data_IF_863307608592
#
_entry.id   IF_863307608592
#
_cell.length_a   1.000
_cell.length_b   1.000
_cell.length_c   1.000
_cell.angle_alpha   90.00
_cell.angle_beta   90.00
_cell.angle_gamma   90.00
#
_symmetry.space_group_name_H-M   'P 1'
#
loop_
_entity.id
_entity.type
_entity.pdbx_description
1 polymer ?
#
# COMPACT_ATOMS: atom_id res chain seq x y z
N UNK A 1 3.66 -11.35 -33.50
CA UNK A 1 4.34 -11.76 -32.16
C UNK A 1 4.95 -10.13 -31.60
N UNK A 2 4.47 -9.48 -31.22
CA UNK A 2 5.25 -8.09 -30.76
C UNK A 2 6.68 -8.69 -29.77
N UNK A 3 7.52 -8.35 -29.96
CA UNK A 3 8.69 -8.53 -29.33
C UNK A 3 8.54 -7.68 -28.22
N UNK A 4 8.11 -7.50 -26.69
CA UNK A 4 8.32 -7.01 -25.47
C UNK A 4 9.50 -7.32 -25.20
N UNK A 5 10.50 -6.04 -24.87
CA UNK A 5 11.42 -6.00 -24.05
C UNK A 5 11.32 -6.17 -22.87
N UNK A 6 12.06 -6.41 -21.92
CA UNK A 6 12.02 -6.80 -20.59
C UNK A 6 11.46 -5.31 -19.68
N UNK A 7 12.43 -4.36 -20.48
CA UNK A 7 12.11 -3.02 -19.76
C UNK A 7 10.84 -1.95 -20.57
N UNK A 8 9.68 -2.84 -20.89
CA UNK A 8 8.84 -2.55 -21.70
C UNK A 8 7.88 -3.09 -20.47
N UNK A 9 8.05 -4.25 -20.04
CA UNK A 9 7.35 -5.01 -19.27
C UNK A 9 7.22 -4.61 -17.60
N UNK A 10 8.95 -4.33 -17.07
CA UNK A 10 9.32 -3.96 -15.71
C UNK A 10 8.62 -3.27 -15.24
N UNK A 11 7.47 -3.52 -14.11
CA UNK A 11 6.97 -2.52 -13.65
C UNK A 11 5.93 -1.50 -14.07
N UNK A 12 5.41 -2.13 -15.51
CA UNK A 12 4.09 -1.54 -16.12
C UNK A 12 3.37 -1.44 -15.26
N UNK A 13 2.90 -2.57 -14.59
CA UNK A 13 1.68 -2.61 -13.46
C UNK A 13 2.03 -1.78 -12.33
N UNK A 14 2.99 -0.73 -11.88
CA UNK A 14 2.97 -0.26 -11.15
C UNK A 14 2.41 1.27 -10.73
N UNK A 15 1.89 2.06 -9.75
CA UNK A 15 1.60 3.15 -9.66
C UNK A 15 3.25 3.98 -9.47
N UNK A 16 4.21 3.90 -9.96
CA UNK A 16 5.59 4.25 -9.47
C UNK A 16 5.88 5.52 -9.56
N UNK A 17 7.07 5.89 -9.33
CA UNK A 17 7.75 7.50 -9.67
C UNK A 17 7.38 8.69 -10.70
N UNK A 18 7.83 7.59 -12.59
CA UNK A 18 7.85 8.07 -13.79
C UNK A 18 6.01 8.04 -13.64
N UNK A 19 5.37 7.08 -13.53
CA UNK A 19 3.58 7.11 -13.72
C UNK A 19 3.07 8.22 -13.12
N UNK A 20 3.32 8.81 -11.11
CA UNK A 20 3.23 9.70 -10.78
C UNK A 20 3.71 11.42 -11.45
N UNK A 21 4.59 11.42 -11.71
CA UNK A 21 5.26 12.54 -12.57
C UNK A 21 4.68 12.63 -13.96
N UNK A 22 4.14 11.72 -14.34
CA UNK A 22 3.59 12.37 -15.90
C UNK A 22 1.99 12.23 -15.62
N UNK A 23 1.32 11.97 -14.66
CA UNK A 23 -0.51 11.73 -14.51
C UNK A 23 -0.50 13.19 -13.43
N UNK A 24 0.37 13.23 -12.55
CA UNK A 24 -0.20 14.19 -11.36
C UNK A 24 0.43 15.42 -11.58
N UNK A 25 -0.34 16.79 -11.53
CA UNK A 25 -0.41 18.30 -11.14
C UNK A 25 1.16 18.09 -10.39
N UNK A 26 2.13 19.19 -11.14
CA UNK A 26 3.47 18.77 -10.87
C UNK A 26 3.83 19.95 -9.37
N UNK A 27 2.72 20.68 -8.71
CA UNK A 27 2.37 20.88 -7.18
C UNK A 27 1.89 19.47 -6.37
N UNK A 28 1.19 18.68 -6.84
CA UNK A 28 0.75 17.68 -6.09
C UNK A 28 2.00 16.62 -6.29
N UNK A 29 2.48 16.31 -7.30
CA UNK A 29 3.47 15.38 -7.23
C UNK A 29 4.69 16.05 -6.42
N UNK A 30 5.50 17.23 -6.36
CA UNK A 30 6.07 17.89 -5.28
C UNK A 30 5.81 17.88 -3.93
N UNK A 31 4.58 17.90 -3.53
CA UNK A 31 4.17 18.09 -2.50
C UNK A 31 3.95 16.59 -1.85
N UNK A 32 3.82 14.93 -2.71
CA UNK A 32 3.55 14.17 -2.17
C UNK A 32 5.34 13.53 -2.37
N UNK A 33 5.63 13.68 -3.17
CA UNK A 33 7.56 13.13 -3.26
C UNK A 33 8.19 14.06 -1.80
N UNK A 34 7.96 15.11 -1.29
CA UNK A 34 8.30 15.26 0.05
C UNK A 34 8.01 14.99 1.43
N UNK A 35 6.46 14.80 1.17
CA UNK A 35 5.38 13.89 1.97
C UNK A 35 6.57 12.42 2.29
N UNK A 36 6.82 11.65 1.30
CA UNK A 36 7.47 10.65 1.36
C UNK A 36 8.61 10.64 2.11
N UNK A 37 9.72 11.71 1.38
CA UNK A 37 10.68 12.10 1.82
C UNK A 37 11.13 12.04 3.20
N UNK A 38 10.17 13.08 3.38
CA UNK A 38 10.22 13.65 5.26
C UNK A 38 9.67 12.68 6.06
N UNK A 39 8.74 11.30 5.83
CA UNK A 39 7.65 10.93 6.63
C UNK A 39 6.33 11.66 7.09
N UNK A 40 6.22 13.05 6.23
CA UNK A 40 4.92 14.13 6.94
C UNK A 40 3.62 12.96 6.63
N UNK A 41 2.65 13.84 6.56
CA UNK A 41 1.03 13.26 6.99
C UNK A 41 0.98 13.72 5.28
N UNK A 42 0.08 13.05 4.75
CA UNK A 42 -0.51 13.28 3.78
C UNK A 42 -1.76 14.60 3.62
N UNK A 43 -1.40 15.40 3.27
CA UNK A 43 -2.57 16.53 2.33
C UNK A 43 -3.79 15.89 2.20
N UNK A 44 -5.19 16.33 2.57
CA UNK A 44 -6.27 15.53 1.76
C UNK A 44 -6.71 15.89 0.88
N UNK A 45 -6.63 17.38 0.49
CA UNK A 45 -6.39 17.84 -0.96
C UNK A 45 -5.64 17.27 -1.80
N UNK A 46 -4.19 16.93 -2.02
CA UNK A 46 -3.40 16.18 -2.26
C UNK A 46 -4.30 14.72 -2.54
N UNK A 47 -4.28 14.11 -1.44
CA UNK A 47 -4.92 12.66 -1.79
C UNK A 47 -5.61 12.70 -2.76
N UNK A 48 -6.80 13.54 -2.42
CA UNK A 48 -7.95 13.03 -3.65
C UNK A 48 -7.78 13.28 -4.98
N UNK A 49 -6.31 13.98 -5.52
CA UNK A 49 -6.02 14.34 -6.44
C UNK A 49 -4.96 12.93 -7.05
N UNK A 50 -4.63 12.15 -5.90
CA UNK A 50 -3.50 11.19 -6.00
C UNK A 50 -4.79 9.97 -6.19
N UNK A 51 -5.69 10.14 -5.74
CA UNK A 51 -6.86 8.99 -5.62
C UNK A 51 -7.02 8.95 -7.38
N UNK A 52 -7.40 10.12 -7.56
CA UNK A 52 -8.17 9.74 -9.00
C UNK A 52 -7.24 9.72 -9.95
N UNK A 53 -6.12 10.07 -9.80
CA UNK A 53 -5.33 10.08 -10.89
C UNK A 53 -5.04 8.22 -10.42
N UNK A 54 -4.75 8.05 -9.58
CA UNK A 54 -3.85 6.58 -9.62
C UNK A 54 -5.45 5.75 -9.81
N UNK A 55 -6.71 5.79 -9.45
CA UNK A 55 -7.99 5.49 -9.86
C UNK A 55 -8.11 5.21 -11.78
N UNK A 56 -7.24 6.09 -12.25
CA UNK A 56 -7.56 6.23 -13.74
C UNK A 56 -6.85 5.60 -14.45
N UNK A 57 -5.72 5.55 -14.51
CA UNK A 57 -4.32 4.41 -14.64
C UNK A 57 -4.39 3.02 -14.36
N UNK A 58 -5.20 2.77 -13.16
CA UNK A 58 -5.84 1.23 -12.79
C UNK A 58 -6.88 0.71 -13.62
N UNK A 59 -7.61 1.87 -14.11
CA UNK A 59 -9.06 1.36 -14.81
C UNK A 59 -8.58 1.35 -16.40
N UNK A 60 -7.51 1.94 -16.83
CA UNK A 60 -6.69 2.22 -18.28
C UNK A 60 -5.91 0.81 -18.38
N UNK A 61 -5.41 0.07 -17.45
CA UNK A 61 -4.61 -1.04 -17.00
C UNK A 61 -5.40 -2.15 -17.07
N UNK A 62 -6.75 -2.11 -16.76
CA UNK A 62 -7.88 -2.74 -16.79
C UNK A 62 -8.48 -3.52 -15.48
N UNK A 63 -8.01 -2.38 -14.26
CA UNK A 63 -8.44 -2.73 -12.97
C UNK A 63 -10.01 -2.60 -12.82
N UNK A 64 -10.46 -3.36 -12.29
CA UNK A 64 -11.96 -3.23 -12.10
C UNK A 64 -12.18 -2.98 -9.68
N UNK A 65 -11.45 -3.56 -9.66
CA UNK A 65 -11.43 -3.24 -8.18
C UNK A 65 -10.08 -2.45 -7.45
N UNK A 66 -10.15 -2.10 -6.58
CA UNK A 66 -8.88 -2.08 -5.63
C UNK A 66 -9.30 -2.55 -3.99
N UNK A 67 -7.99 -2.61 -3.24
CA UNK A 67 -8.08 -3.36 -2.48
C UNK A 67 -7.23 -2.90 -1.57
N UNK A 68 -6.84 -2.75 0.09
CA UNK A 68 -6.13 -2.46 0.60
C UNK A 68 -5.37 -3.71 0.97
N UNK A 69 -4.10 -3.43 0.47
CA UNK A 69 -3.08 -4.83 0.32
C UNK A 69 -1.95 -4.53 1.56
N UNK A 70 -2.58 -5.68 2.96
CA UNK A 70 -1.87 -5.57 3.95
C UNK A 70 -1.40 -6.91 4.73
N UNK A 71 -0.38 -7.33 5.23
CA UNK A 71 0.15 -8.24 5.96
C UNK A 71 -0.13 -8.59 7.75
N UNK A 72 -1.65 -8.97 7.95
CA UNK A 72 -2.10 -9.06 9.46
C UNK A 72 -0.69 -10.17 10.31
N UNK A 73 -0.78 -9.85 11.46
CA UNK A 73 -0.27 -10.84 12.45
C UNK A 73 -0.18 -12.26 12.65
N UNK A 74 -1.60 -12.61 11.82
CA UNK A 74 -2.15 -14.04 11.32
C UNK A 74 -1.29 -14.63 10.46
N UNK A 75 -0.47 -13.72 9.97
CA UNK A 75 0.27 -14.50 8.61
C UNK A 75 0.03 -14.75 7.17
N UNK A 76 -1.02 -14.17 6.86
CA UNK A 76 -1.51 -14.76 5.35
C UNK A 76 -1.86 -13.05 4.87
N UNK A 77 -1.64 -12.43 3.69
CA UNK A 77 -1.92 -11.26 3.12
C UNK A 77 -3.51 -11.08 3.44
N UNK A 78 -3.44 -10.14 3.79
CA UNK A 78 -5.31 -9.78 3.49
C UNK A 78 -5.29 -8.63 2.41
N UNK A 79 -6.88 -9.28 1.66
CA UNK A 79 -7.11 -8.12 0.58
C UNK A 79 -8.71 -8.49 0.66
N UNK A 80 -9.28 -7.19 0.47
CA UNK A 80 -10.98 -7.03 0.46
C UNK A 80 -11.05 -6.28 -0.69
N UNK A 81 -11.24 -7.07 -1.62
CA UNK A 81 -11.85 -6.09 -3.07
C UNK A 81 -12.95 -5.44 -3.01
N UNK A 82 -12.73 -4.42 -3.18
CA UNK A 82 -13.97 -2.87 -3.59
C UNK A 82 -14.25 -2.71 -4.46
N UNK A 83 -15.03 -2.60 -5.03
CA UNK A 83 -15.22 -1.93 -6.86
C UNK A 83 -15.21 -0.45 -6.87
N UNK A 84 -14.52 0.02 -7.94
CA UNK A 84 -14.09 0.94 -8.45
C UNK A 84 -16.35 1.71 -8.90
N UNK A 85 -16.65 0.65 -9.11
CA UNK A 85 -18.76 1.36 -9.89
C UNK A 85 -18.82 1.42 -8.67
N UNK A 86 -19.65 2.87 -8.16
CA UNK A 86 -20.45 3.17 -7.65
C UNK A 86 -22.34 3.92 -8.43
N UNK A 87 -23.40 3.51 -7.79
CA UNK A 87 -24.12 3.91 -8.51
C UNK A 87 -24.60 5.63 -8.66
N UNK A 88 -24.89 6.37 -9.70
CA UNK A 88 -24.75 7.46 -9.43
C UNK A 88 -26.69 7.85 -8.69
N UNK A 89 -27.36 7.12 -8.31
CA UNK A 89 -28.64 7.28 -8.19
C UNK A 89 -29.70 7.68 -8.91
N UNK A 90 -29.21 7.93 -10.25
CA UNK A 90 -30.09 8.52 -11.67
C UNK A 90 -29.94 7.27 -12.52
N UNK A 91 -29.78 6.09 -12.21
CA UNK A 91 -29.79 4.64 -12.79
C UNK A 91 -28.14 4.65 -13.43
N UNK A 92 -27.56 5.38 -13.68
CA UNK A 92 -26.21 5.13 -14.30
C UNK A 92 -25.69 4.80 -13.26
N UNK A 93 -24.07 4.46 -13.43
CA UNK A 93 -23.07 4.30 -12.41
C UNK A 93 -21.78 5.23 -12.71
N UNK A 94 -20.84 5.25 -11.92
CA UNK A 94 -19.79 6.33 -12.04
C UNK A 94 -18.61 5.67 -11.56
N UNK A 95 -17.48 5.62 -11.33
CA UNK A 95 -16.39 5.27 -10.73
C UNK A 95 -15.67 6.15 -9.50
N UNK A 96 -15.80 5.73 -8.58
CA UNK A 96 -15.19 6.54 -7.54
C UNK A 96 -14.11 5.72 -6.64
N UNK A 97 -13.22 6.79 -6.45
CA UNK A 97 -12.08 6.15 -5.64
C UNK A 97 -11.19 7.63 -4.90
N UNK A 98 -11.68 7.80 -3.57
CA UNK A 98 -11.15 9.00 -3.08
C UNK A 98 -9.76 8.76 -2.22
N UNK A 99 -9.18 10.43 -1.97
CA UNK A 99 -8.07 10.45 -1.13
C UNK A 99 -8.65 10.05 0.27
N UNK A 100 -9.77 9.87 0.75
CA UNK A 100 -10.24 9.39 2.24
C UNK A 100 -10.06 7.63 2.03
N UNK A 101 -10.00 6.96 0.84
CA UNK A 101 -9.75 6.02 0.55
C UNK A 101 -7.99 5.29 1.19
N UNK A 102 -7.20 6.31 0.31
CA UNK A 102 -5.61 6.58 0.79
C UNK A 102 -5.43 6.70 2.54
N UNK A 103 -5.73 7.67 2.80
CA UNK A 103 -5.45 8.15 4.29
C UNK A 103 -5.80 7.26 5.28
N UNK A 104 -7.28 6.69 4.89
CA UNK A 104 -7.99 6.13 5.93
C UNK A 104 -9.03 5.18 5.65
N UNK A 105 -8.60 4.12 5.16
CA UNK A 105 -10.07 3.35 4.71
C UNK A 105 -10.19 3.07 5.81
N UNK A 106 -11.61 2.58 5.93
CA UNK A 106 -12.20 1.43 6.79
C UNK A 106 -12.72 0.23 6.36
N UNK A 107 -11.68 -0.78 6.59
CA UNK A 107 -12.34 -1.93 5.83
C UNK A 107 -13.02 -2.87 6.76
N UNK A 108 -14.09 -3.45 6.18
CA UNK A 108 -15.24 -4.29 6.57
C UNK A 108 -14.38 -5.12 7.67
N UNK A 109 -13.78 -5.25 8.71
CA UNK A 109 -13.00 -6.05 9.29
C UNK A 109 -14.00 -6.85 10.46
N UNK A 110 -14.92 -7.07 10.77
CA UNK A 110 -16.01 -8.06 10.81
C UNK A 110 -15.58 -9.53 10.48
N UNK A 111 -15.28 -9.84 9.34
CA UNK A 111 -14.79 -11.15 9.03
C UNK A 111 -13.35 -11.34 9.76
N UNK A 112 -12.45 -10.60 10.70
CA UNK A 112 -11.35 -10.93 10.80
C UNK A 112 -11.20 -11.67 12.14
N UNK A 113 -10.81 -12.82 12.78
CA UNK A 113 -11.04 -13.52 14.16
C UNK A 113 -11.30 -12.00 15.11
N UNK A 114 -12.11 -12.04 16.04
CA UNK A 114 -12.12 -11.12 17.19
C UNK A 114 -11.92 -11.49 18.20
N UNK A 115 -11.60 -13.13 18.15
CA UNK A 115 -11.58 -13.96 19.69
C UNK A 115 -12.92 -13.77 20.75
N UNK A 116 -13.70 -13.45 20.44
CA UNK A 116 -15.12 -13.69 20.68
C UNK A 116 -15.50 -13.24 22.13
N UNK A 117 -14.10 -12.14 22.59
CA UNK A 117 -14.52 -11.08 23.62
C UNK A 117 -14.72 -9.43 23.59
N UNK A 118 -15.57 -8.97 22.36
CA UNK A 118 -15.28 -7.47 22.05
C UNK A 118 -16.68 -7.40 21.43
N UNK A 119 -17.12 -6.07 22.32
CA UNK A 119 -18.41 -5.43 21.61
C UNK A 119 -17.94 -5.49 19.84
N UNK A 120 -18.90 -5.53 19.07
CA UNK A 120 -18.36 -5.76 17.23
C UNK A 120 -18.25 -4.28 16.97
N UNK A 121 -17.92 -2.93 17.60
CA UNK A 121 -17.90 -1.79 17.24
C UNK A 121 -16.36 -1.95 17.66
N UNK A 122 -15.35 -2.38 18.13
CA UNK A 122 -14.12 -2.54 18.57
C UNK A 122 -13.57 -3.15 17.97
N UNK A 123 -14.09 -4.12 17.30
CA UNK A 123 -13.53 -4.91 16.26
C UNK A 123 -13.22 -4.23 14.97
N UNK A 124 -12.65 -2.31 14.57
CA UNK A 124 -12.88 -2.35 13.67
C UNK A 124 -11.58 -2.36 13.60
N UNK A 125 -11.29 -1.94 12.56
CA UNK A 125 -10.00 -2.20 12.08
C UNK A 125 -9.73 -0.55 11.08
N UNK A 126 -8.34 -0.27 11.30
CA UNK A 126 -8.06 0.84 10.22
C UNK A 126 -6.76 0.37 8.87
N UNK A 127 -7.41 1.14 7.86
CA UNK A 127 -5.71 0.87 6.59
C UNK A 127 -5.36 2.37 6.62
N UNK A 128 -4.10 2.61 6.53
CA UNK A 128 -3.47 4.01 5.94
C UNK A 128 -2.81 3.30 5.18
N UNK A 129 -2.78 3.94 3.50
CA UNK A 129 -1.79 3.80 2.45
C UNK A 129 0.15 4.33 3.06
N UNK A 130 0.83 3.56 2.84
CA UNK A 130 2.10 3.86 2.72
C UNK A 130 3.22 4.36 1.67
N UNK A 131 2.73 5.58 1.39
CA UNK A 131 3.41 5.83 -0.11
C UNK A 131 4.84 5.81 -0.17
N UNK A 132 5.46 5.19 0.99
CA UNK A 132 7.05 4.45 0.37
C UNK A 132 7.41 2.88 -0.41
N UNK A 133 5.72 2.73 -0.42
CA UNK A 133 5.47 1.37 -1.34
C UNK A 133 4.87 1.62 -2.63
N UNK A 134 5.08 1.50 -3.40
CA UNK A 134 3.87 2.24 -4.51
C UNK A 134 2.80 1.17 -4.55
N UNK A 135 1.73 1.56 -5.02
CA UNK A 135 0.78 0.92 -5.45
C UNK A 135 0.82 0.01 -6.62
N UNK A 136 -0.04 -0.78 -6.94
CA UNK A 136 0.13 -2.15 -8.09
C UNK A 136 -0.52 -2.50 -8.43
N UNK A 137 -0.96 -3.36 -9.92
CA UNK A 137 -2.27 -3.92 -9.87
C UNK A 137 -1.63 -5.03 -10.25
N UNK A 138 -2.59 -5.97 -9.48
CA UNK A 138 -2.68 -7.69 -9.58
C UNK A 138 -4.12 -8.27 -9.79
N UNK A 139 -4.14 -9.05 -10.89
CA UNK A 139 -4.79 -9.41 -11.84
C UNK A 139 -5.78 -7.99 -12.09
N UNK A 140 -6.85 -8.42 -11.51
CA UNK A 140 -7.89 -6.77 -12.21
C UNK A 140 -8.38 -6.18 -10.71
N UNK A 141 -7.01 -5.91 -10.23
CA UNK A 141 -7.27 -5.31 -8.73
C UNK A 141 -5.85 -4.48 -8.63
N UNK A 142 -6.43 -2.69 -7.85
CA UNK A 142 -5.83 -2.11 -7.52
C UNK A 142 -5.32 -2.44 -6.26
N UNK A 143 -3.91 -2.77 -5.65
CA UNK A 143 -3.47 -3.21 -4.74
C UNK A 143 -3.26 -1.65 -3.98
N UNK A 144 -3.00 -1.17 -2.96
CA UNK A 144 -2.92 -0.44 -2.02
C UNK A 144 -1.93 -0.87 -0.82
N UNK A 145 -0.95 -0.82 -0.49
CA UNK A 145 0.14 -0.88 0.40
C UNK A 145 -0.27 -0.17 1.63
N UNK A 146 -1.15 -0.99 2.67
CA UNK A 146 -1.46 -0.23 3.71
C UNK A 146 -0.71 -0.81 4.99
N UNK A 147 -0.51 0.17 6.44
CA UNK A 147 -0.38 -0.02 7.29
C UNK A 147 -1.78 -0.54 8.17
N UNK A 148 -1.95 -1.30 8.88
CA UNK A 148 -3.94 -1.53 9.35
C UNK A 148 -3.37 -1.53 10.84
N UNK A 149 -3.97 -1.16 11.66
CA UNK A 149 -4.47 -0.83 13.12
C UNK A 149 -5.77 -0.79 13.90
N UNK A 150 -5.93 -1.53 14.87
CA UNK A 150 -6.92 -1.48 15.94
C UNK A 150 -7.90 0.31 15.69
N UNK A 151 -8.80 -0.28 16.35
CA UNK A 151 -9.51 1.21 16.91
C UNK A 151 -8.74 2.11 18.01
N UNK A 152 -7.88 1.44 18.75
CA UNK A 152 -6.91 1.73 20.13
C UNK A 152 -5.90 1.96 19.69
N UNK A 153 -5.39 1.77 18.33
CA UNK A 153 -4.25 2.39 17.70
C UNK A 153 -3.07 1.14 17.68
N UNK A 154 -3.43 0.08 18.56
CA UNK A 154 -2.51 -1.14 18.14
C UNK A 154 -2.38 -1.61 16.71
N UNK A 155 -1.10 -1.74 16.55
CA UNK A 155 -0.61 -1.88 15.13
C UNK A 155 -1.26 -3.76 15.07
N UNK A 156 -1.54 -3.89 13.91
CA UNK A 156 -2.32 -5.26 13.71
C UNK A 156 -1.63 -5.62 12.07
N UNK A 157 -0.58 -5.19 12.25
CA UNK A 157 0.23 -5.76 11.07
C UNK A 157 1.48 -6.22 11.41
N UNK A 158 2.16 -6.59 10.22
CA UNK A 158 3.75 -6.72 10.45
C UNK A 158 4.63 -5.29 10.17
N UNK A 159 3.98 -4.74 8.81
CA UNK A 159 4.48 -3.64 8.47
C UNK A 159 4.63 -2.22 9.13
N UNK A 160 3.80 -1.89 10.28
CA UNK A 160 3.94 -1.15 11.02
C UNK A 160 5.12 -1.67 12.08
N UNK A 161 5.57 -2.15 13.00
CA UNK A 161 7.03 -2.67 13.52
C UNK A 161 7.82 -2.85 12.79
N UNK A 162 8.28 -3.30 11.45
CA UNK A 162 9.40 -3.26 10.51
C UNK A 162 9.57 -1.43 10.51
N UNK A 163 8.52 -0.87 9.95
CA UNK A 163 8.77 0.81 9.86
C UNK A 163 9.43 1.72 11.47
N UNK A 164 8.78 1.10 12.47
CA UNK A 164 9.21 1.58 13.46
C UNK A 164 10.58 1.11 13.80
N UNK A 165 10.76 -0.15 13.33
CA UNK A 165 12.31 -0.54 13.99
C UNK A 165 13.41 -0.37 12.90
N UNK A 166 13.06 0.42 11.27
CA UNK A 166 13.82 1.19 10.35
C UNK A 166 14.28 2.55 10.83
N UNK A 167 12.86 2.98 11.35
CA UNK A 167 12.96 4.47 12.34
C UNK A 167 14.60 4.67 12.93
N UNK A 168 14.04 3.35 14.38
CA UNK A 168 14.66 3.61 15.22
C UNK A 168 16.00 2.99 14.90
N UNK A 169 16.62 2.40 14.21
CA UNK A 169 17.99 1.95 13.58
C UNK A 169 18.46 3.27 12.49
N UNK A 170 18.06 3.67 11.88
CA UNK A 170 18.09 5.22 11.31
C UNK A 170 18.56 6.18 12.21
N UNK A 171 17.61 6.69 13.20
CA UNK A 171 18.09 7.65 14.44
C UNK A 171 19.41 7.26 14.70
N UNK A 172 20.21 5.70 15.86
CA UNK A 172 20.87 5.51 16.28
C UNK A 172 22.47 5.65 15.18
N UNK A 173 22.11 5.35 13.78
CA UNK A 173 23.23 4.94 12.89
C UNK A 173 23.11 6.80 12.01
N UNK A 174 22.44 7.71 11.85
CA UNK A 174 22.71 8.94 11.84
C UNK A 174 23.53 9.46 12.91
N UNK A 175 23.22 9.47 14.66
CA UNK A 175 24.00 9.38 15.60
C UNK A 175 25.39 9.58 15.38
N UNK A 176 26.00 7.93 14.91
CA UNK A 176 27.39 7.36 14.87
C UNK A 176 28.11 7.86 13.52
N UNK A 177 27.18 8.32 12.89
CA UNK A 177 27.81 8.22 11.18
C UNK A 177 28.46 10.51 11.94
N UNK A 178 27.59 10.78 12.28
CA UNK A 178 28.20 12.55 12.91
C UNK A 178 28.71 12.73 13.75
N UNK A 179 28.72 11.39 14.53
CA UNK A 179 30.59 11.82 15.90
C UNK A 179 31.59 11.16 14.79
N UNK A 180 31.32 10.38 13.27
CA UNK A 180 32.62 10.07 12.46
C UNK A 180 32.57 11.48 11.56
N UNK A 181 32.37 12.33 11.59
CA UNK A 181 32.32 13.88 11.10
C UNK A 181 31.24 13.34 9.66
N UNK A 182 30.59 12.66 9.29
CA UNK A 182 29.40 13.14 8.35
C UNK A 182 28.14 13.84 8.67
N UNK A 183 28.26 15.27 9.11
CA UNK A 183 27.66 16.15 9.79
C UNK A 183 26.09 16.13 8.89
N UNK A 184 26.03 15.86 7.26
CA UNK A 184 24.90 16.30 6.35
C UNK A 184 24.44 15.13 6.06
N UNK A 185 24.13 13.81 7.06
CA UNK A 185 23.45 12.40 6.83
C UNK A 185 22.07 12.95 7.72
N UNK A 186 21.17 12.97 7.24
CA UNK A 186 19.64 13.30 7.60
C UNK A 186 19.36 11.69 7.88
N UNK A 187 19.23 10.65 7.21
CA UNK A 187 18.77 9.24 7.13
C UNK A 187 19.59 8.07 6.40
N UNK A 188 19.45 6.79 7.43
CA UNK A 188 19.67 5.45 6.89
C UNK A 188 18.84 4.52 6.93
N UNK A 189 18.88 4.22 5.23
CA UNK A 189 18.21 2.84 5.36
C UNK A 189 19.04 1.50 4.78
N UNK A 190 18.05 0.31 5.22
CA UNK A 190 18.31 -0.89 5.07
C UNK A 190 18.21 -1.32 3.46
N UNK A 191 18.95 -2.32 2.86
CA UNK A 191 18.79 -2.98 2.09
C UNK A 191 18.67 -4.37 2.52
N UNK A 192 17.44 -5.13 1.70
CA UNK A 192 17.13 -6.61 2.02
C UNK A 192 17.28 -7.35 0.66
N UNK A 193 18.11 -8.59 0.54
CA UNK A 193 18.00 -9.69 -0.44
C UNK A 193 17.57 -10.82 0.18
N UNK A 194 16.14 -10.85 0.14
CA UNK A 194 15.43 -12.37 -0.04
C UNK A 194 15.62 -13.18 -0.69
N UNK A 195 15.94 -14.44 -0.31
CA UNK A 195 16.16 -15.39 -1.09
C UNK A 195 14.74 -16.38 -1.18
N UNK A 196 14.19 -16.94 -1.81
CA UNK A 196 13.06 -17.74 -1.47
C UNK A 196 13.04 -19.12 -1.52
N UNK A 197 12.63 -20.33 -0.86
CA UNK A 197 13.18 -21.62 -1.20
C UNK A 197 11.35 -22.35 -1.12
N UNK A 198 11.23 -23.04 -2.18
CA UNK A 198 9.41 -23.60 -2.18
C UNK A 198 9.72 -24.96 -3.13
N UNK A 199 8.91 -25.95 -2.17
CA UNK A 199 8.87 -27.54 -2.73
C UNK A 199 7.54 -27.49 -3.97
N UNK A 200 7.41 -28.21 -5.02
CA UNK A 200 6.55 -28.18 -5.83
C UNK A 200 6.38 -29.45 -6.03
N UNK A 201 4.81 -29.55 -5.56
CA UNK A 201 4.40 -31.35 -5.86
C UNK A 201 3.29 -31.32 -6.71
N UNK A 202 2.94 -32.37 -7.35
CA UNK A 202 1.35 -32.21 -8.54
C UNK A 202 0.65 -32.46 -7.42
N UNK A 203 -0.56 -31.75 -8.31
CA UNK A 203 -1.93 -31.29 -7.48
C UNK A 203 -2.40 -32.33 -7.33
N UNK A 204 -2.48 -33.75 -7.86
CA UNK A 204 -3.59 -34.81 -7.63
C UNK A 204 -2.55 -35.42 -6.63
N UNK A 205 -1.81 -35.41 -6.58
CA UNK A 205 -0.78 -36.02 -5.15
C UNK A 205 -0.35 -35.28 -4.11
N UNK A 206 -1.17 -33.79 -3.97
CA UNK A 206 -0.86 -33.23 -3.05
C UNK A 206 -2.84 -33.54 -2.16
N UNK A 207 -3.55 -33.61 -3.25
CA UNK A 207 -5.08 -33.79 -2.56
C UNK A 207 -4.95 -35.08 -1.90
N UNK A 208 -4.35 -36.13 -1.97
CA UNK A 208 -4.47 -37.31 -0.81
C UNK A 208 -3.70 -37.23 -0.12
N UNK A 209 -3.30 -35.96 0.58
CA UNK A 209 -2.88 -36.47 2.05
C UNK A 209 -3.83 -35.12 2.86
#
# INVERSE_FOLDING_TARGET
MFIMKPTDVFGSLVFNDAVMQERLPKAVYKSLHETIANGKDIDPTVADVVASAMREWAVENGATHYTHWFQPMTGITAEKHDSFLSPDGNGGAILEFSGKELIKGEPDASSFPSGGLRATFEARGYTAWDPTSYAFIKENSLCIPTAFYSYSGEALDKKTPLLRSMEAVSEQAVKVLHLLGYNDVQRVSGTVGPEQEYFLIDREMAKQR
#
